data_IF_505850397014
#
_entry.id   IF_505850397014
#
_cell.length_a   1.000
_cell.length_b   1.000
_cell.length_c   1.000
_cell.angle_alpha   90.00
_cell.angle_beta   90.00
_cell.angle_gamma   90.00
#
_symmetry.space_group_name_H-M   'P 1'
#
loop_
_entity.id
_entity.type
_entity.pdbx_description
1 polymer ?
#
# COMPACT_ATOMS: atom_id res chain seq x y z
N UNK A 1 1.04 29.21 4.89
CA UNK A 1 0.20 27.83 5.24
C UNK A 1 -0.55 28.21 6.91
N UNK A 2 -1.75 28.05 6.39
CA UNK A 2 -2.60 27.95 7.63
C UNK A 2 -2.55 27.28 8.86
N UNK A 3 -1.65 27.50 10.27
CA UNK A 3 -1.26 26.73 10.98
C UNK A 3 -2.60 26.49 11.88
N UNK A 4 -3.40 27.75 12.06
CA UNK A 4 -4.51 27.26 12.76
C UNK A 4 -5.46 26.61 12.37
N UNK A 5 -6.01 26.95 11.26
CA UNK A 5 -7.09 25.94 10.85
C UNK A 5 -6.79 24.65 10.97
N UNK A 6 -5.39 24.30 10.67
CA UNK A 6 -5.08 22.51 10.66
C UNK A 6 -4.99 22.36 12.66
N UNK A 7 -4.95 23.11 13.01
CA UNK A 7 -5.38 22.63 14.36
C UNK A 7 -6.58 22.83 15.07
N UNK A 8 -7.44 23.70 14.94
CA UNK A 8 -8.98 23.68 14.73
C UNK A 8 -9.85 22.62 13.99
N UNK A 9 -9.07 22.29 12.75
CA UNK A 9 -10.00 20.99 12.21
C UNK A 9 -9.47 20.16 12.98
N UNK A 10 -8.15 19.45 13.51
CA UNK A 10 -7.90 18.27 14.32
C UNK A 10 -7.88 18.48 15.76
N UNK A 11 -8.45 19.02 16.49
CA UNK A 11 -9.01 19.68 17.71
C UNK A 11 -10.30 19.25 17.53
N UNK A 12 -11.70 19.69 16.59
CA UNK A 12 -12.55 19.23 16.16
C UNK A 12 -12.65 17.85 16.24
N UNK A 13 -12.03 17.37 15.75
CA UNK A 13 -11.96 15.64 15.22
C UNK A 13 -11.77 14.96 16.51
N UNK A 14 -10.62 15.18 17.06
CA UNK A 14 -9.72 14.51 18.25
C UNK A 14 -11.08 14.41 19.21
N UNK A 15 -11.63 15.40 19.12
CA UNK A 15 -12.70 15.87 20.51
C UNK A 15 -13.80 14.98 20.50
N UNK A 16 -13.87 13.66 19.19
CA UNK A 16 -15.41 13.12 18.94
C UNK A 16 -14.36 11.42 19.11
N UNK A 17 -13.44 11.38 19.86
CA UNK A 17 -12.78 10.25 19.77
C UNK A 17 -13.61 9.67 21.31
N UNK A 18 -13.17 8.22 21.47
CA UNK A 18 -14.50 8.11 22.66
C UNK A 18 -13.42 7.91 23.53
N UNK A 19 -11.98 8.31 23.31
CA UNK A 19 -10.47 8.25 23.85
C UNK A 19 -10.89 9.85 24.54
N UNK A 20 -11.02 10.11 26.08
CA UNK A 20 -10.99 11.76 26.44
C UNK A 20 -9.88 12.39 26.60
N UNK A 21 -8.75 10.99 26.38
CA UNK A 21 -7.40 11.73 25.64
C UNK A 21 -7.09 12.77 25.44
N UNK A 22 -6.60 14.27 26.57
CA UNK A 22 -6.19 15.34 25.25
C UNK A 22 -4.97 14.99 24.26
N UNK A 23 -5.12 15.67 23.14
CA UNK A 23 -4.28 15.49 22.05
C UNK A 23 -3.56 16.58 21.70
N UNK A 24 -2.66 17.19 21.67
CA UNK A 24 -1.75 18.81 20.64
C UNK A 24 -1.19 18.33 19.29
N UNK A 25 -1.16 19.15 18.52
CA UNK A 25 -0.65 19.16 17.44
C UNK A 25 0.01 20.57 17.19
N UNK A 26 1.67 19.90 16.52
CA UNK A 26 2.65 21.11 16.36
C UNK A 26 2.92 20.66 15.08
N UNK A 27 3.77 21.83 14.43
CA UNK A 27 4.84 21.72 13.29
C UNK A 27 5.66 22.03 13.38
N UNK A 28 6.38 20.76 13.09
CA UNK A 28 8.18 20.34 13.19
C UNK A 28 8.66 20.18 12.29
N UNK A 29 9.57 21.00 11.20
CA UNK A 29 10.60 20.77 10.58
C UNK A 29 11.54 19.79 10.66
N UNK A 30 12.02 19.54 11.62
CA UNK A 30 12.53 18.96 12.04
C UNK A 30 12.41 17.02 12.06
N UNK A 31 11.20 16.68 11.88
CA UNK A 31 10.84 15.35 12.06
C UNK A 31 11.24 15.07 10.73
N UNK A 32 11.84 13.66 10.84
CA UNK A 32 12.33 12.71 10.16
C UNK A 32 11.56 11.67 9.35
N UNK A 33 11.47 11.17 8.13
CA UNK A 33 10.62 10.26 7.98
C UNK A 33 11.32 9.06 7.87
N UNK A 34 10.49 7.90 8.45
CA UNK A 34 11.05 6.32 8.80
C UNK A 34 12.00 6.15 10.04
N UNK A 35 11.91 7.56 10.69
CA UNK A 35 12.88 7.60 12.04
C UNK A 35 12.41 8.34 12.66
N UNK A 36 11.47 7.84 13.55
CA UNK A 36 10.41 8.59 14.96
C UNK A 36 11.29 8.37 16.27
N UNK A 37 11.88 8.85 16.85
CA UNK A 37 12.19 9.11 18.25
C UNK A 37 11.42 7.85 18.60
N UNK A 38 11.85 7.21 19.62
CA UNK A 38 11.77 6.24 20.50
C UNK A 38 10.74 6.79 21.39
N UNK A 39 9.58 5.60 21.28
CA UNK A 39 8.44 5.88 21.67
C UNK A 39 7.44 6.66 20.88
N UNK A 40 7.95 7.74 19.87
CA UNK A 40 7.01 7.68 18.46
C UNK A 40 6.63 6.82 17.24
N UNK A 41 5.46 6.95 17.37
CA UNK A 41 4.90 5.91 16.17
C UNK A 41 4.27 7.15 15.30
N UNK A 42 4.67 6.73 13.98
CA UNK A 42 4.57 6.83 12.34
C UNK A 42 3.68 6.79 11.83
N UNK A 43 2.66 7.95 10.92
CA UNK A 43 2.37 7.61 9.94
C UNK A 43 2.69 8.76 8.79
N UNK A 44 2.33 8.49 7.49
CA UNK A 44 1.93 9.59 6.53
C UNK A 44 0.80 9.55 5.90
N UNK A 45 0.84 10.36 5.82
CA UNK A 45 -0.70 10.92 4.80
C UNK A 45 -0.44 11.93 3.25
N UNK A 46 -1.20 11.13 2.72
CA UNK A 46 -0.82 12.41 0.98
C UNK A 46 -2.19 12.41 1.23
N UNK A 47 -2.08 13.92 0.17
CA UNK A 47 -2.95 14.95 -0.04
C UNK A 47 -2.97 15.84 -1.04
N UNK A 48 -3.91 16.40 -1.98
CA UNK A 48 -3.07 17.50 -2.87
C UNK A 48 -3.29 18.92 -2.05
N UNK A 49 -2.12 19.57 -2.80
CA UNK A 49 -2.30 20.94 -2.40
C UNK A 49 -1.32 21.80 -3.83
N UNK A 50 -1.63 23.22 -3.91
CA UNK A 50 -1.01 24.03 -4.67
C UNK A 50 0.03 24.33 -4.17
N UNK A 51 1.58 25.18 -5.20
CA UNK A 51 2.41 25.84 -4.78
C UNK A 51 2.31 26.51 -5.61
N UNK A 52 3.32 28.04 -5.31
CA UNK A 52 4.18 29.14 -6.07
C UNK A 52 5.52 29.11 -5.78
N UNK A 53 6.17 29.47 -6.47
CA UNK A 53 7.57 29.32 -6.95
C UNK A 53 8.29 30.39 -6.47
N UNK A 54 8.95 30.68 -5.27
CA UNK A 54 9.33 32.10 -5.08
C UNK A 54 10.34 32.63 -6.05
N UNK A 55 10.92 31.68 -6.62
CA UNK A 55 12.12 32.30 -7.80
C UNK A 55 11.74 32.81 -9.32
N UNK A 56 10.55 31.92 -9.72
CA UNK A 56 9.61 32.30 -11.19
C UNK A 56 8.47 32.37 -11.10
N UNK A 57 8.13 32.91 -9.95
CA UNK A 57 6.52 33.54 -9.71
C UNK A 57 5.44 31.98 -10.22
N UNK A 58 5.85 31.07 -10.45
CA UNK A 58 4.77 30.16 -11.37
C UNK A 58 4.36 29.40 -10.08
N UNK A 59 2.70 29.39 -10.45
CA UNK A 59 2.15 27.84 -9.73
C UNK A 59 2.15 27.12 -10.30
N UNK A 60 2.12 25.73 -9.39
CA UNK A 60 1.45 25.03 -9.73
C UNK A 60 0.83 23.66 -8.91
N UNK A 61 -0.08 23.04 -9.44
CA UNK A 61 -0.93 21.86 -8.76
C UNK A 61 -0.44 20.29 -8.53
N UNK A 62 -0.07 19.70 -7.51
CA UNK A 62 0.17 18.38 -6.97
C UNK A 62 -0.72 17.81 -6.33
N UNK A 63 -1.36 16.71 -7.03
CA UNK A 63 -2.06 15.14 -6.42
C UNK A 63 -0.86 14.00 -5.36
N UNK A 64 0.31 14.83 -5.26
CA UNK A 64 1.16 14.02 -4.69
C UNK A 64 1.88 14.81 -3.46
N UNK A 65 1.18 15.27 -2.30
CA UNK A 65 1.64 15.70 -1.42
C UNK A 65 1.72 14.79 -0.51
N UNK A 66 2.80 14.86 0.39
CA UNK A 66 2.89 14.09 1.85
C UNK A 66 3.30 14.66 2.76
N UNK A 67 2.92 14.47 4.07
CA UNK A 67 2.64 14.84 4.90
C UNK A 67 3.10 13.80 6.57
N UNK A 68 4.41 13.81 6.93
CA UNK A 68 4.76 13.05 7.96
C UNK A 68 4.20 13.59 9.55
N UNK A 69 3.90 12.18 10.06
CA UNK A 69 3.31 12.54 11.61
C UNK A 69 4.15 11.33 12.59
N UNK A 70 4.72 12.24 13.58
CA UNK A 70 5.19 11.53 14.60
C UNK A 70 3.83 11.42 15.40
N UNK A 71 3.40 10.57 16.13
CA UNK A 71 2.39 10.88 17.32
C UNK A 71 2.61 9.98 18.64
N UNK A 72 2.82 10.35 19.91
CA UNK A 72 3.22 9.44 20.66
C UNK A 72 2.37 9.77 21.94
N UNK A 73 1.69 9.05 22.36
CA UNK A 73 0.78 8.67 23.88
C UNK A 73 1.98 8.42 25.18
N UNK A 74 1.57 9.26 26.03
CA UNK A 74 2.27 9.10 26.86
C UNK A 74 1.77 9.88 28.24
N UNK A 75 1.12 9.25 29.56
CA UNK A 75 0.19 9.52 30.62
C UNK A 75 -0.87 10.51 30.22
N UNK A 76 -1.76 9.85 29.60
CA UNK A 76 -3.24 9.90 28.90
C UNK A 76 -2.93 11.37 28.09
N UNK A 77 -2.14 11.47 27.67
CA UNK A 77 -1.73 12.78 27.03
C UNK A 77 -0.64 12.56 25.80
N UNK A 78 -1.75 12.81 24.34
CA UNK A 78 -1.55 12.71 23.23
C UNK A 78 -0.31 13.83 22.46
N UNK A 79 0.85 13.88 21.91
CA UNK A 79 1.51 14.66 21.12
C UNK A 79 1.06 14.13 19.63
N UNK A 80 1.53 15.05 18.75
CA UNK A 80 1.68 15.23 17.25
C UNK A 80 2.95 16.15 16.55
N UNK A 81 3.33 15.77 15.92
CA UNK A 81 4.44 16.55 15.36
C UNK A 81 3.92 16.12 14.03
N UNK A 82 3.90 17.63 13.20
CA UNK A 82 3.36 17.36 11.59
C UNK A 82 4.22 18.30 10.74
N UNK A 83 4.77 17.66 9.53
CA UNK A 83 5.47 17.90 8.59
C UNK A 83 5.35 18.00 7.02
N UNK A 84 4.25 18.97 6.51
CA UNK A 84 3.82 18.76 5.05
C UNK A 84 5.48 18.57 4.41
N UNK A 85 5.53 17.80 3.29
CA UNK A 85 6.91 18.21 2.44
C UNK A 85 6.82 19.10 1.07
N UNK A 86 7.87 19.39 1.02
CA UNK A 86 7.75 20.39 -0.06
C UNK A 86 8.04 19.53 -1.54
N UNK A 87 7.98 20.26 -2.32
CA UNK A 87 8.17 20.38 -3.79
C UNK A 87 9.19 21.75 -4.76
N UNK A 88 9.65 21.43 -5.50
CA UNK A 88 10.85 22.26 -5.95
C UNK A 88 10.21 22.81 -7.14
N UNK A 89 10.02 24.30 -8.31
CA UNK A 89 9.96 24.05 -9.29
C UNK A 89 10.71 23.12 -10.82
N UNK A 90 9.71 22.90 -11.55
CA UNK A 90 10.14 22.24 -12.28
C UNK A 90 11.19 22.96 -13.41
N UNK A 91 10.94 24.36 -13.39
CA UNK A 91 11.60 25.13 -14.75
C UNK A 91 12.71 26.24 -14.03
N UNK A 92 12.74 25.61 -12.10
CA UNK A 92 14.35 26.52 -11.77
C UNK A 92 15.28 25.12 -11.30
N UNK A 93 15.93 25.20 -11.99
CA UNK A 93 17.28 24.08 -11.97
C UNK A 93 17.76 23.74 -10.06
N UNK A 94 17.69 24.94 -10.12
CA UNK A 94 18.34 25.83 -8.54
C UNK A 94 17.22 26.22 -7.60
N UNK A 95 15.96 25.93 -7.80
CA UNK A 95 14.76 26.67 -7.26
C UNK A 95 14.95 26.17 -5.84
N UNK A 96 14.29 26.83 -4.64
CA UNK A 96 13.85 26.51 -3.18
C UNK A 96 13.04 25.50 -3.72
N UNK A 97 12.89 24.82 -2.01
CA UNK A 97 12.04 23.28 -2.03
C UNK A 97 10.43 24.46 -1.31
N UNK A 98 9.34 24.69 -2.40
CA UNK A 98 8.30 25.29 -1.54
C UNK A 98 7.25 24.37 -0.58
N UNK A 99 6.75 25.32 0.15
CA UNK A 99 5.81 24.87 0.56
C UNK A 99 4.56 24.54 0.17
N UNK A 100 4.06 23.41 0.76
CA UNK A 100 2.34 23.25 -0.08
C UNK A 100 1.34 23.98 0.70
N UNK A 101 0.86 24.72 -0.47
CA UNK A 101 -0.45 25.38 -0.02
C UNK A 101 -1.90 24.12 0.16
N UNK A 102 -2.24 24.11 1.42
CA UNK A 102 -3.00 22.98 1.40
C UNK A 102 -4.55 23.10 1.59
N UNK A 103 -5.75 23.24 0.95
CA UNK A 103 -6.86 23.87 1.19
C UNK A 103 -7.50 22.81 1.97
N UNK A 104 -8.57 23.99 2.71
CA UNK A 104 -9.07 23.49 4.37
C UNK A 104 -10.03 21.86 4.32
N UNK A 105 -10.84 21.63 2.85
CA UNK A 105 -11.50 20.38 2.27
C UNK A 105 -10.38 19.12 2.65
N UNK A 106 -9.01 19.37 1.92
CA UNK A 106 -8.08 18.72 2.05
C UNK A 106 -7.58 18.56 3.23
N UNK A 107 -7.14 19.69 3.99
CA UNK A 107 -6.75 19.40 5.53
C UNK A 107 -8.04 18.52 6.09
N UNK A 108 -9.22 18.30 6.30
CA UNK A 108 -10.23 17.61 6.70
C UNK A 108 -10.12 16.48 6.79
N UNK A 109 -10.09 15.90 5.67
CA UNK A 109 -9.81 14.23 4.90
C UNK A 109 -8.83 13.98 5.46
N UNK A 110 -7.59 14.72 5.79
CA UNK A 110 -6.34 14.73 6.05
C UNK A 110 -6.09 14.44 7.87
N UNK A 111 -6.75 15.31 8.44
CA UNK A 111 -7.15 15.00 9.77
C UNK A 111 -7.80 13.65 10.31
N UNK A 112 -9.35 13.91 8.79
CA UNK A 112 -9.46 12.39 9.59
C UNK A 112 -8.96 11.23 9.43
N UNK A 113 -8.40 10.63 8.58
CA UNK A 113 -7.18 9.68 8.51
C UNK A 113 -6.28 9.81 9.25
N UNK A 114 -5.94 10.63 10.03
CA UNK A 114 -4.97 11.51 11.24
C UNK A 114 -5.24 10.58 12.73
N UNK A 115 -6.79 10.82 12.79
CA UNK A 115 -7.13 10.67 13.95
C UNK A 115 -7.63 9.04 14.51
N UNK A 116 -7.87 8.68 12.69
CA UNK A 116 -8.09 7.49 12.77
C UNK A 116 -6.40 5.95 13.16
N UNK A 117 -5.56 6.75 12.70
CA UNK A 117 -4.29 6.07 12.77
C UNK A 117 -3.40 6.39 14.13
N UNK A 118 -4.40 7.58 14.62
CA UNK A 118 -4.21 7.80 16.08
C UNK A 118 -4.71 6.09 16.78
N UNK A 119 -5.92 6.50 16.84
CA UNK A 119 -6.64 5.21 17.56
C UNK A 119 -6.32 3.80 17.15
N UNK A 120 -5.79 3.65 15.78
CA UNK A 120 -5.23 2.40 15.40
C UNK A 120 -4.20 2.21 16.21
N UNK A 121 -2.97 3.24 16.20
CA UNK A 121 -1.33 3.21 16.33
C UNK A 121 -1.27 3.02 18.19
N UNK A 122 -2.40 3.92 18.32
CA UNK A 122 -1.93 4.47 19.86
C UNK A 122 -2.58 3.87 20.49
N UNK A 123 -4.40 3.69 20.51
CA UNK A 123 -4.83 2.85 21.41
C UNK A 123 -5.48 1.47 21.12
N UNK A 124 -4.67 0.95 20.00
CA UNK A 124 -4.59 -0.68 19.44
C UNK A 124 -6.64 -0.97 19.41
N UNK A 125 -7.03 0.16 18.56
CA UNK A 125 -8.57 -0.23 18.57
C UNK A 125 -8.71 -0.87 17.19
N UNK A 126 -9.43 -1.85 16.61
CA UNK A 126 -9.81 -2.71 15.35
C UNK A 126 -10.64 -2.08 15.22
N UNK A 127 -10.50 -0.99 14.09
CA UNK A 127 -11.24 0.08 13.36
C UNK A 127 -10.88 -0.76 11.47
N UNK A 128 -11.97 -0.47 10.70
CA UNK A 128 -12.07 -0.40 9.70
C UNK A 128 -11.99 0.93 8.70
N UNK A 129 -10.54 1.00 8.00
CA UNK A 129 -10.12 2.37 7.60
C UNK A 129 -11.41 2.62 6.11
N UNK A 130 -11.98 3.73 6.34
CA UNK A 130 -12.75 3.69 5.39
C UNK A 130 -11.89 4.57 4.20
N UNK A 131 -12.12 4.31 3.23
CA UNK A 131 -11.29 4.76 1.50
C UNK A 131 -12.28 6.39 1.20
N UNK A 132 -11.44 7.37 1.62
CA UNK A 132 -11.88 8.80 1.59
C UNK A 132 -10.81 9.28 -0.09
N UNK A 133 -11.76 9.95 -0.78
CA UNK A 133 -11.17 10.83 -1.74
C UNK A 133 -10.60 12.20 -1.43
N UNK A 134 -9.33 12.92 -2.13
CA UNK A 134 -9.03 14.33 -1.71
C UNK A 134 -9.18 14.59 -3.35
N UNK A 135 -10.37 15.71 -3.00
CA UNK A 135 -10.44 16.72 -4.33
C UNK A 135 -8.73 16.25 -5.08
N UNK A 136 -9.16 15.75 -6.45
CA UNK A 136 -8.15 15.55 -7.67
C UNK A 136 -8.03 17.04 -8.28
N UNK A 137 -6.67 17.65 -8.80
CA UNK A 137 -6.81 18.45 -9.39
C UNK A 137 -6.65 17.58 -11.26
N UNK A 138 -6.63 18.35 -11.95
CA UNK A 138 -6.70 17.92 -13.25
C UNK A 138 -4.82 17.76 -13.48
N UNK A 139 -4.34 16.73 -14.01
CA UNK A 139 -2.55 16.53 -13.51
C UNK A 139 -2.56 16.07 -14.85
N UNK A 140 -2.09 16.91 -16.32
CA UNK A 140 -1.42 17.38 -17.17
C UNK A 140 0.21 17.20 -16.97
N UNK A 141 0.80 17.32 -16.04
CA UNK A 141 2.11 17.01 -15.67
C UNK A 141 2.42 15.70 -14.85
N UNK A 142 3.29 14.78 -15.36
CA UNK A 142 3.75 13.93 -14.56
C UNK A 142 4.58 13.99 -13.62
N UNK A 143 4.53 13.33 -12.65
CA UNK A 143 5.19 13.50 -11.29
C UNK A 143 6.79 13.07 -11.82
N UNK A 144 7.47 13.90 -10.94
CA UNK A 144 8.67 13.82 -11.24
C UNK A 144 9.29 13.63 -9.94
N UNK A 145 10.37 12.46 -9.46
CA UNK A 145 10.89 12.38 -8.11
C UNK A 145 11.89 13.18 -7.75
N UNK A 146 12.48 13.53 -8.69
CA UNK A 146 13.68 14.85 -8.38
C UNK A 146 13.37 16.04 -8.12
N UNK A 147 11.72 16.57 -7.76
CA UNK A 147 11.60 17.75 -7.95
C UNK A 147 10.49 17.69 -6.38
N UNK A 148 10.77 16.41 -6.18
CA UNK A 148 9.14 16.20 -4.55
C UNK A 148 10.63 15.61 -3.22
N UNK A 149 10.17 16.56 -2.43
CA UNK A 149 11.38 16.18 -1.55
C UNK A 149 11.17 15.28 -0.74
N UNK A 150 9.86 14.31 -0.79
CA UNK A 150 9.40 13.23 0.18
C UNK A 150 9.89 11.75 -1.17
N UNK A 151 10.13 12.16 -2.25
CA UNK A 151 10.67 11.30 -3.22
C UNK A 151 12.29 11.38 -3.09
N UNK A 152 13.16 12.66 -2.91
CA UNK A 152 14.48 12.77 -2.38
C UNK A 152 14.78 12.27 -1.09
N UNK A 153 13.76 12.16 0.19
CA UNK A 153 13.92 12.28 1.39
C UNK A 153 13.95 9.79 1.25
N UNK A 154 13.72 9.86 0.35
CA UNK A 154 13.67 8.04 -0.23
C UNK A 154 12.06 7.74 1.37
N UNK A 155 11.21 8.14 1.67
CA UNK A 155 10.05 7.68 2.55
C UNK A 155 9.54 6.83 1.97
N UNK A 156 9.66 6.65 0.50
CA UNK A 156 8.92 5.77 0.08
C UNK A 156 9.54 4.22 0.01
N UNK A 157 11.43 4.18 0.68
CA UNK A 157 12.01 3.34 -0.11
C UNK A 157 12.95 2.50 1.78
N UNK A 158 11.87 2.89 2.64
CA UNK A 158 12.11 2.35 3.98
C UNK A 158 11.25 1.45 4.13
N UNK A 159 11.51 0.05 4.80
CA UNK A 159 10.59 -1.03 4.51
C UNK A 159 9.39 -0.95 5.79
N UNK A 160 9.36 0.17 6.41
CA UNK A 160 8.60 0.68 7.07
C UNK A 160 7.51 1.21 6.00
N UNK A 161 7.11 2.14 4.89
CA UNK A 161 6.34 2.97 4.20
C UNK A 161 6.72 2.40 2.25
N UNK A 162 6.22 0.71 2.73
CA UNK A 162 6.11 0.25 0.70
C UNK A 162 4.44 0.12 1.27
N UNK A 163 3.68 1.27 1.19
CA UNK A 163 2.34 1.33 1.53
C UNK A 163 1.73 2.50 0.29
N UNK A 164 2.41 3.15 -0.22
CA UNK A 164 2.22 4.34 -1.86
C UNK A 164 3.07 4.93 -2.16
N UNK A 165 3.75 4.70 -2.93
CA UNK A 165 4.00 5.21 -4.43
C UNK A 165 4.32 4.07 -5.01
N UNK A 166 3.33 3.98 -6.66
CA UNK A 166 4.04 4.10 -7.62
C UNK A 166 4.55 5.10 -8.33
N UNK A 167 6.28 4.51 -8.14
CA UNK A 167 6.72 5.04 -8.82
C UNK A 167 6.89 4.91 -10.56
N UNK A 168 7.15 5.61 -11.49
CA UNK A 168 6.83 5.72 -12.94
C UNK A 168 7.75 4.50 -12.89
N UNK A 169 8.03 2.88 -12.66
CA UNK A 169 8.05 2.11 -13.19
C UNK A 169 6.75 1.08 -13.25
N UNK A 170 5.75 1.69 -13.87
CA UNK A 170 4.21 1.15 -13.65
C UNK A 170 3.86 0.05 -14.50
N UNK A 171 5.31 -0.79 -15.18
CA UNK A 171 5.01 -1.84 -16.38
C UNK A 171 4.98 -2.97 -15.65
N UNK A 172 5.51 -3.30 -14.09
CA UNK A 172 5.97 -4.70 -13.78
C UNK A 172 5.54 -4.73 -12.25
N UNK A 173 5.48 -6.07 -12.02
CA UNK A 173 5.15 -6.90 -10.53
C UNK A 173 6.21 -6.49 -9.73
N UNK A 174 5.89 -5.83 -8.50
CA UNK A 174 6.78 -5.44 -7.71
C UNK A 174 7.11 -6.70 -5.95
N UNK A 175 8.06 -7.72 -6.39
CA UNK A 175 8.48 -8.88 -5.18
C UNK A 175 8.67 -8.18 -4.01
N UNK A 176 9.07 -7.03 -3.89
CA UNK A 176 9.82 -6.53 -3.12
C UNK A 176 8.14 -6.05 -1.64
N UNK A 177 7.17 -5.62 -2.58
CA UNK A 177 6.01 -5.21 -1.59
C UNK A 177 5.56 -6.39 -0.88
N UNK A 178 5.13 -7.24 -1.95
CA UNK A 178 4.57 -8.42 -1.26
C UNK A 178 5.80 -9.23 0.22
N UNK A 179 7.04 -9.05 -0.53
CA UNK A 179 7.91 -9.76 1.19
C UNK A 179 7.55 -9.16 2.09
N UNK A 180 7.23 -7.98 1.93
CA UNK A 180 7.38 -6.65 2.61
C UNK A 180 6.15 -6.55 3.83
N UNK A 181 4.81 -7.06 3.03
CA UNK A 181 3.66 -7.11 3.62
C UNK A 181 3.28 -8.76 4.50
N UNK A 182 4.19 -9.43 3.68
CA UNK A 182 4.45 -10.75 4.21
C UNK A 182 5.31 -11.04 5.77
N UNK A 183 6.30 -10.16 5.38
CA UNK A 183 7.25 -10.36 6.78
C UNK A 183 6.57 -9.07 7.68
N UNK A 184 5.66 -8.27 7.30
CA UNK A 184 4.83 -7.99 8.92
C UNK A 184 3.69 -8.25 9.18
N UNK A 185 3.04 -9.11 8.68
CA UNK A 185 1.81 -10.12 9.39
C UNK A 185 2.44 -11.33 9.84
N UNK A 186 3.66 -12.03 9.23
CA UNK A 186 4.10 -13.01 9.73
C UNK A 186 4.63 -13.12 11.08
N UNK A 187 5.50 -11.99 11.22
CA UNK A 187 5.86 -11.49 12.70
C UNK A 187 4.84 -11.27 13.69
N UNK A 188 3.61 -11.23 13.53
CA UNK A 188 2.58 -11.55 14.44
C UNK A 188 1.89 -12.82 15.00
N UNK A 189 2.14 -13.64 13.93
CA UNK A 189 1.98 -15.23 14.57
C UNK A 189 2.61 -16.13 15.49
N UNK A 190 3.96 -16.06 15.27
CA UNK A 190 5.06 -16.44 16.17
C UNK A 190 5.97 -15.71 16.50
N UNK A 191 6.73 -15.16 17.62
CA UNK A 191 8.11 -14.49 17.39
C UNK A 191 9.27 -15.47 17.61
N UNK A 192 9.42 -16.74 17.56
CA UNK A 192 10.22 -18.01 17.93
C UNK A 192 10.25 -18.84 16.42
N UNK A 193 9.42 -18.27 15.40
CA UNK A 193 9.55 -19.12 13.84
C UNK A 193 9.83 -17.64 13.04
N UNK A 194 10.61 -18.41 12.04
CA UNK A 194 11.08 -17.31 11.03
C UNK A 194 10.26 -17.67 9.86
N UNK A 195 10.04 -16.85 8.65
CA UNK A 195 9.34 -17.24 7.55
C UNK A 195 9.84 -16.18 6.56
N UNK A 196 9.90 -16.94 5.44
CA UNK A 196 10.45 -16.02 4.03
C UNK A 196 9.57 -16.73 2.95
N UNK A 197 9.12 -15.44 2.00
CA UNK A 197 8.27 -15.75 1.04
C UNK A 197 9.22 -15.54 -0.12
N UNK A 198 9.28 -16.38 -1.11
CA UNK A 198 9.47 -16.50 -2.93
C UNK A 198 9.33 -16.40 -3.70
N UNK A 199 9.35 -16.05 -4.99
CA UNK A 199 8.26 -16.63 -6.17
C UNK A 199 8.84 -17.15 -6.94
N UNK A 200 8.22 -17.99 -7.35
CA UNK A 200 8.62 -19.69 -7.95
C UNK A 200 7.68 -19.68 -9.12
N UNK A 201 8.06 -19.69 -10.35
CA UNK A 201 7.79 -19.68 -11.63
C UNK A 201 7.54 -21.13 -12.13
N UNK A 202 7.98 -22.19 -11.59
CA UNK A 202 8.10 -23.49 -11.76
C UNK A 202 6.79 -24.55 -10.56
N UNK A 203 6.10 -23.59 -9.90
CA UNK A 203 5.48 -24.43 -8.91
C UNK A 203 4.08 -25.28 -9.64
N UNK A 204 4.01 -26.16 -9.67
CA UNK A 204 2.46 -27.16 -10.47
C UNK A 204 1.52 -27.05 -9.34
N UNK A 205 0.76 -26.59 -9.79
CA UNK A 205 -0.57 -26.29 -9.21
C UNK A 205 -1.41 -28.05 -8.47
N UNK A 206 -1.73 -27.94 -7.71
CA UNK A 206 -2.20 -29.39 -7.34
C UNK A 206 -1.41 -30.76 -7.07
N UNK A 207 -0.40 -30.47 -7.59
CA UNK A 207 1.00 -31.55 -7.08
C UNK A 207 1.48 -30.70 -6.29
N UNK A 208 1.54 -30.54 -5.11
CA UNK A 208 2.56 -30.21 -3.81
C UNK A 208 4.06 -30.87 -3.65
N UNK A 209 5.04 -30.96 -3.86
CA UNK A 209 5.81 -31.40 -3.22
C UNK A 209 5.56 -32.28 -1.26
N UNK A 210 6.19 -33.51 -1.34
CA UNK A 210 5.99 -33.88 -0.01
C UNK A 210 6.79 -32.98 1.13
N UNK A 211 5.50 -32.76 2.01
CA UNK A 211 5.98 -31.81 3.15
C UNK A 211 5.43 -30.11 2.94
N UNK A 212 5.08 -30.02 1.67
CA UNK A 212 4.38 -29.16 1.07
C UNK A 212 3.03 -28.81 1.32
N UNK A 213 2.57 -27.79 1.51
CA UNK A 213 1.02 -27.65 1.95
C UNK A 213 0.31 -26.31 0.89
N UNK A 214 -0.68 -27.17 -0.26
CA UNK A 214 -0.84 -25.59 -0.82
C UNK A 214 -2.05 -25.45 -1.15
N UNK A 215 -2.13 -23.73 -0.72
CA UNK A 215 -3.31 -22.99 -1.23
C UNK A 215 -3.08 -21.89 -2.69
N UNK A 216 -4.45 -22.01 -3.19
CA UNK A 216 -4.29 -21.53 -4.54
C UNK A 216 -6.35 -20.32 -4.01
N UNK A 217 -5.76 -19.46 -5.02
CA UNK A 217 -6.73 -18.05 -4.20
C UNK A 217 -6.81 -17.41 -5.91
N UNK A 218 -8.10 -16.80 -6.11
CA UNK A 218 -8.18 -15.50 -7.07
C UNK A 218 -8.16 -14.40 -6.25
N UNK A 219 -7.74 -13.56 -6.97
CA UNK A 219 -7.42 -12.18 -6.81
C UNK A 219 -7.51 -11.08 -7.61
N UNK A 220 -7.66 -9.83 -7.62
CA UNK A 220 -7.36 -8.94 -8.83
C UNK A 220 -6.43 -8.36 -9.16
N UNK A 221 -6.33 -8.26 -10.82
CA UNK A 221 -4.89 -7.51 -10.74
C UNK A 221 -5.13 -6.78 -12.16
N UNK A 222 -4.02 -6.37 -12.57
CA UNK A 222 -3.81 -5.60 -13.73
C UNK A 222 -3.03 -6.24 -14.60
N UNK A 223 -2.80 -6.30 -16.03
CA UNK A 223 -1.87 -6.31 -16.65
C UNK A 223 -1.74 -5.84 -17.81
N UNK A 224 -0.04 -5.62 -18.15
CA UNK A 224 0.39 -4.72 -19.00
C UNK A 224 1.18 -5.54 -20.17
N UNK A 225 0.38 -5.66 -21.38
CA UNK A 225 1.24 -6.43 -22.63
C UNK A 225 2.81 -5.38 -22.68
N UNK A 226 3.85 -6.36 -22.99
CA UNK A 226 5.17 -6.03 -22.46
C UNK A 226 5.26 -5.71 -24.40
N UNK A 227 4.71 -6.00 -25.07
CA UNK A 227 4.82 -5.26 -26.90
C UNK A 227 3.52 -4.35 -27.18
N UNK A 228 2.42 -4.16 -26.94
CA UNK A 228 2.07 -3.55 -27.21
C UNK A 228 1.45 -2.40 -26.10
N UNK A 229 2.18 -2.14 -25.53
CA UNK A 229 1.26 -1.36 -24.06
C UNK A 229 0.01 -1.39 -23.24
N UNK A 230 -0.59 -2.01 -24.12
CA UNK A 230 -2.31 -2.29 -23.99
C UNK A 230 -2.41 -2.89 -22.40
N UNK A 231 -3.15 -2.07 -21.51
CA UNK A 231 -3.34 -2.21 -20.24
C UNK A 231 -4.50 -3.36 -19.82
N UNK A 232 -4.59 -4.22 -19.24
CA UNK A 232 -6.39 -5.02 -18.79
C UNK A 232 -6.60 -5.26 -17.47
N UNK A 233 -7.67 -4.87 -16.59
CA UNK A 233 -7.90 -5.95 -15.70
C UNK A 233 -8.51 -7.09 -15.55
N UNK A 234 -8.05 -7.72 -14.36
CA UNK A 234 -8.68 -9.24 -14.60
C UNK A 234 -9.12 -9.44 -13.00
N UNK A 235 -10.26 -9.62 -12.49
CA UNK A 235 -10.78 -10.65 -11.32
C UNK A 235 -10.88 -11.90 -11.16
N UNK A 236 -10.18 -12.47 -12.19
CA UNK A 236 -10.02 -13.94 -12.19
C UNK A 236 -8.16 -14.10 -12.26
N UNK A 237 -7.45 -13.52 -11.20
CA UNK A 237 -6.38 -13.71 -10.76
C UNK A 237 -5.68 -14.72 -10.58
N UNK A 238 -5.03 -15.78 -9.96
CA UNK A 238 -5.12 -17.08 -9.97
C UNK A 238 -3.34 -16.93 -8.94
N UNK A 239 -3.26 -17.02 -7.77
CA UNK A 239 -2.34 -17.27 -7.07
C UNK A 239 -1.93 -18.41 -6.56
N UNK A 240 -0.93 -19.26 -6.74
CA UNK A 240 -0.66 -20.21 -5.92
C UNK A 240 0.50 -19.95 -4.97
N UNK A 241 0.00 -20.95 -3.57
CA UNK A 241 1.20 -21.03 -2.85
C UNK A 241 1.47 -22.52 -2.55
N UNK A 242 2.49 -22.43 -2.14
CA UNK A 242 3.16 -24.11 -1.38
C UNK A 242 3.99 -23.43 0.18
N UNK A 243 3.36 -23.46 0.82
CA UNK A 243 4.10 -23.45 2.10
C UNK A 243 4.35 -24.80 2.86
N UNK A 244 5.43 -24.40 3.94
CA UNK A 244 6.18 -25.18 4.62
C UNK A 244 6.37 -24.72 5.75
N UNK A 245 6.56 -25.80 6.96
CA UNK A 245 7.03 -25.16 8.33
C UNK A 245 8.21 -26.01 8.38
N UNK A 246 9.47 -26.42 9.27
CA UNK A 246 10.25 -27.56 9.52
C UNK A 246 11.39 -26.75 10.52
N UNK A 247 10.91 -27.12 11.92
CA UNK A 247 11.80 -26.52 12.56
C UNK A 247 12.01 -25.36 13.06
N UNK A 248 10.72 -24.73 13.01
CA UNK A 248 10.76 -23.43 13.11
C UNK A 248 11.07 -22.30 11.77
N UNK A 249 12.02 -22.90 11.14
CA UNK A 249 11.73 -22.36 9.85
C UNK A 249 10.91 -22.31 8.71
N UNK A 250 9.84 -21.33 8.46
CA UNK A 250 8.90 -20.85 7.16
C UNK A 250 9.85 -21.12 5.94
N UNK A 251 8.94 -21.38 4.82
CA UNK A 251 8.90 -20.94 3.27
C UNK A 251 7.44 -20.74 2.65
N UNK A 252 7.09 -19.60 1.97
CA UNK A 252 6.38 -19.74 1.37
C UNK A 252 6.90 -19.56 -0.06
N UNK A 253 6.60 -20.26 -1.44
CA UNK A 253 6.44 -20.14 -2.75
C UNK A 253 5.65 -19.48 -3.20
N UNK A 254 5.52 -18.80 -4.19
CA UNK A 254 4.27 -17.89 -4.82
C UNK A 254 4.64 -18.18 -6.07
N UNK A 255 3.70 -18.91 -6.70
CA UNK A 255 3.59 -18.36 -8.48
C UNK A 255 2.35 -17.39 -8.81
N UNK A 256 2.53 -16.23 -9.71
CA UNK A 256 1.40 -15.73 -10.24
C UNK A 256 1.07 -16.29 -11.55
N UNK A 257 -0.11 -16.73 -11.67
CA UNK A 257 -1.00 -16.69 -12.86
C UNK A 257 -0.58 -15.90 -14.10
N UNK A 258 -0.39 -15.98 -15.31
CA UNK A 258 -0.02 -14.93 -16.33
C UNK A 258 -1.35 -15.01 -16.82
N UNK A 259 -1.63 -14.00 -17.97
CA UNK A 259 -2.53 -13.82 -19.26
C UNK A 259 -2.40 -12.93 -20.12
N UNK A 260 -2.88 -13.65 -21.39
CA UNK A 260 -2.10 -13.38 -23.13
C UNK A 260 -2.83 -11.71 -22.97
N UNK A 261 -2.07 -10.77 -23.79
CA UNK A 261 -2.52 -10.00 -24.68
C UNK A 261 -3.57 -10.27 -25.91
N UNK A 262 -5.06 -9.81 -25.53
CA UNK A 262 -6.08 -10.18 -26.95
C UNK A 262 -5.57 -9.40 -28.01
N UNK A 263 -4.53 -8.74 -28.47
CA UNK A 263 -4.42 -7.77 -29.48
C UNK A 263 -3.56 -8.68 -29.96
N UNK A 264 -2.26 -9.82 -29.71
CA UNK A 264 -1.12 -9.59 -29.52
C UNK A 264 -0.91 -11.07 -29.67
N UNK A 265 -0.65 -11.96 -30.83
CA UNK A 265 -0.87 -13.28 -31.19
C UNK A 265 0.50 -14.26 -30.71
N UNK A 266 1.36 -13.43 -30.82
CA UNK A 266 2.97 -13.85 -30.20
C UNK A 266 3.48 -12.63 -28.91
N UNK A 267 2.76 -12.56 -28.49
CA UNK A 267 3.09 -11.68 -27.26
C UNK A 267 3.01 -12.34 -26.04
N UNK A 268 4.30 -13.08 -25.17
CA UNK A 268 4.48 -13.72 -23.94
C UNK A 268 3.34 -13.33 -22.69
N UNK A 269 2.90 -14.61 -22.19
CA UNK A 269 1.60 -14.51 -21.23
C UNK A 269 2.17 -13.80 -20.00
N UNK A 270 1.80 -12.18 -19.76
CA UNK A 270 2.03 -11.57 -18.77
C UNK A 270 1.95 -11.44 -17.41
N UNK A 271 2.89 -11.35 -16.38
CA UNK A 271 2.29 -11.72 -14.97
C UNK A 271 1.48 -10.02 -14.23
N UNK A 272 0.75 -10.67 -13.54
CA UNK A 272 -0.34 -9.41 -13.17
C UNK A 272 0.54 -8.51 -11.88
N UNK A 273 -0.07 -7.59 -11.87
CA UNK A 273 0.29 -6.62 -11.21
C UNK A 273 -0.90 -5.95 -10.41
N UNK A 274 -0.75 -6.32 -8.90
CA UNK A 274 -1.43 -6.28 -8.13
C UNK A 274 -1.22 -5.32 -7.59
N UNK A 275 -2.79 -4.43 -7.05
CA UNK A 275 -2.76 -3.27 -6.11
C UNK A 275 -2.76 -3.41 -4.18
N UNK A 276 -1.84 -2.89 -3.93
CA UNK A 276 -1.08 -3.11 -2.51
C UNK A 276 -2.51 -3.54 -1.63
N UNK A 277 -3.55 -3.14 -1.78
CA UNK A 277 -5.14 -3.56 -0.95
C UNK A 277 -5.05 -5.04 -1.31
N UNK A 278 -5.02 -5.39 -2.89
CA UNK A 278 -5.42 -7.02 -2.92
C UNK A 278 -3.99 -7.64 -2.40
N UNK A 279 -2.87 -7.13 -2.49
CA UNK A 279 -1.40 -8.15 -2.19
C UNK A 279 -1.99 -8.02 -0.82
N UNK A 280 -2.45 -7.33 0.24
CA UNK A 280 -2.80 -7.27 1.86
C UNK A 280 -3.76 -8.01 2.16
N UNK A 281 -5.17 -8.23 1.04
CA UNK A 281 -6.35 -9.39 2.11
C UNK A 281 -5.41 -10.65 1.13
N UNK A 282 -5.03 -10.74 0.50
CA UNK A 282 -4.38 -12.14 -0.22
C UNK A 282 -3.19 -12.59 0.83
N UNK A 283 -2.37 -11.66 1.47
CA UNK A 283 -1.52 -11.93 2.69
C UNK A 283 -1.76 -12.51 4.07
N UNK A 284 -3.48 -11.83 4.21
CA UNK A 284 -4.02 -12.07 5.63
C UNK A 284 -4.25 -13.46 4.88
N UNK A 285 -5.30 -14.05 4.27
CA UNK A 285 -6.07 -15.31 3.52
C UNK A 285 -4.49 -16.11 3.54
N UNK A 286 -3.40 -15.62 3.34
CA UNK A 286 -2.15 -16.71 3.47
C UNK A 286 -1.55 -17.17 4.98
N UNK A 287 -1.99 -15.56 6.12
CA UNK A 287 -1.57 -16.13 7.31
C UNK A 287 -2.65 -17.12 7.86
N UNK A 288 -3.99 -17.46 7.54
CA UNK A 288 -5.16 -18.26 7.96
C UNK A 288 -4.69 -19.41 7.46
N UNK A 289 -3.93 -19.56 6.10
CA UNK A 289 -3.90 -20.99 5.51
C UNK A 289 -2.99 -21.68 6.23
N UNK A 290 -1.46 -20.68 6.60
CA UNK A 290 -0.74 -21.26 7.08
C UNK A 290 -0.62 -21.43 8.37
N UNK A 291 -1.66 -20.89 9.54
CA UNK A 291 -1.94 -21.30 11.03
C UNK A 291 -2.76 -23.21 10.69
N UNK A 292 -3.83 -22.92 9.39
CA UNK A 292 -4.41 -23.97 9.32
C UNK A 292 -3.41 -25.25 9.09
N UNK A 293 -2.89 -24.82 7.88
CA UNK A 293 -2.19 -26.14 7.60
C UNK A 293 -0.40 -26.07 7.95
N UNK A 294 -0.06 -25.49 8.26
CA UNK A 294 1.47 -25.61 8.96
C UNK A 294 1.53 -25.48 10.54
N UNK A 295 0.30 -24.82 11.42
CA UNK A 295 0.29 -24.90 12.92
C UNK A 295 -0.89 -25.80 13.24
N UNK A 296 -1.35 -26.43 12.36
CA UNK A 296 -2.71 -27.17 12.21
C UNK A 296 -3.61 -26.32 13.47
N UNK A 297 -3.73 -25.29 13.60
CA UNK A 297 -4.56 -24.39 14.11
C UNK A 297 -5.87 -24.31 13.93
N UNK A 298 -7.23 -24.58 14.55
CA UNK A 298 -8.42 -24.60 13.80
C UNK A 298 -9.09 -22.97 14.52
N UNK A 299 -9.52 -22.20 12.69
CA UNK A 299 -10.07 -21.03 12.68
C UNK A 299 -10.89 -20.95 11.95
N UNK A 300 -12.11 -22.33 11.83
CA UNK A 300 -12.90 -22.07 10.97
C UNK A 300 -13.39 -21.56 9.40
N UNK A 301 -13.88 -21.53 9.22
CA UNK A 301 -14.64 -20.48 8.00
C UNK A 301 -14.60 -19.73 8.10
N UNK A 302 -13.56 -18.79 7.20
CA UNK A 302 -13.13 -17.24 6.63
C UNK A 302 -13.39 -17.03 5.76
N UNK A 303 -14.69 -16.54 4.58
CA UNK A 303 -14.56 -16.16 3.25
C UNK A 303 -14.82 -14.96 3.17
N UNK A 304 -13.33 -14.44 3.18
CA UNK A 304 -13.44 -12.60 2.92
C UNK A 304 -13.33 -12.57 1.35
N UNK A 305 -13.92 -11.77 0.45
CA UNK A 305 -13.87 -11.44 -0.78
C UNK A 305 -12.40 -10.54 -1.16
N UNK A 306 -11.85 -10.25 -2.07
CA UNK A 306 -11.08 -9.68 -2.16
C UNK A 306 -11.49 -8.21 -3.55
N UNK A 307 -10.70 -7.37 -3.41
CA UNK A 307 -11.40 -6.06 -3.93
C UNK A 307 -11.54 -6.24 -5.60
N UNK A 308 -12.47 -6.22 -6.05
CA UNK A 308 -13.08 -6.56 -7.41
C UNK A 308 -12.75 -5.24 -8.33
N UNK A 309 -12.01 -5.19 -9.14
CA UNK A 309 -11.56 -4.39 -10.50
C UNK A 309 -13.15 -3.86 -11.56
N UNK A 310 -12.95 -2.67 -12.15
CA UNK A 310 -14.44 -2.63 -12.95
C UNK A 310 -13.55 -3.40 -13.85
N UNK A 311 -14.11 -4.34 -14.51
CA UNK A 311 -13.83 -5.31 -15.57
C UNK A 311 -15.05 -5.47 -16.32
N UNK A 312 -14.86 -4.83 -18.01
CA UNK A 312 -16.06 -4.70 -18.88
C UNK A 312 -15.95 -5.70 -19.56
N UNK A 313 -15.21 -6.26 -19.54
CA UNK A 313 -14.94 -7.88 -20.67
C UNK A 313 -15.15 -9.05 -19.82
N UNK A 314 -16.07 -10.46 -20.16
CA UNK A 314 -15.88 -11.43 -19.90
C UNK A 314 -14.45 -12.05 -19.79
N UNK A 315 -14.36 -13.36 -19.10
CA UNK A 315 -13.19 -14.11 -19.02
C UNK A 315 -13.14 -14.91 -20.13
N UNK A 316 -12.02 -14.99 -20.47
CA UNK A 316 -11.66 -15.65 -21.68
C UNK A 316 -10.99 -16.90 -21.40
N UNK A 317 -10.74 -18.12 -21.74
CA UNK A 317 -10.61 -19.42 -20.75
C UNK A 317 -8.72 -19.14 -21.25
N UNK A 318 -8.88 -19.31 -22.50
CA UNK A 318 -7.80 -19.12 -24.16
C UNK A 318 -6.73 -18.39 -23.78
N UNK A 319 -6.96 -17.11 -22.78
CA UNK A 319 -6.00 -16.44 -22.70
C UNK A 319 -5.60 -16.45 -21.22
N UNK A 320 -6.02 -17.35 -20.42
CA UNK A 320 -5.82 -17.78 -18.95
C UNK A 320 -4.90 -18.76 -18.89
N UNK A 321 -3.87 -18.73 -18.48
CA UNK A 321 -2.95 -19.38 -17.70
C UNK A 321 -3.52 -20.82 -16.36
N UNK A 322 -4.36 -19.69 -15.68
CA UNK A 322 -4.93 -20.62 -14.83
C UNK A 322 -6.03 -21.54 -15.69
N UNK A 323 -6.44 -21.23 -16.93
CA UNK A 323 -7.79 -22.11 -17.49
C UNK A 323 -6.79 -23.24 -18.04
N UNK A 324 -5.84 -22.83 -18.51
CA UNK A 324 -4.63 -23.88 -19.13
C UNK A 324 -4.58 -24.98 -18.01
N UNK A 325 -4.79 -24.71 -16.61
CA UNK A 325 -3.84 -25.38 -15.99
C UNK A 325 -4.97 -26.24 -15.17
N UNK A 326 -6.10 -25.70 -15.25
CA UNK A 326 -7.20 -26.60 -14.61
C UNK A 326 -7.59 -25.93 -13.30
N UNK A 327 -7.09 -24.45 -12.90
CA UNK A 327 -7.37 -24.20 -11.86
C UNK A 327 -8.02 -22.90 -11.68
N UNK A 328 -8.66 -22.25 -12.70
CA UNK A 328 -9.67 -21.21 -12.34
C UNK A 328 -10.95 -22.16 -12.52
N UNK A 329 -11.80 -21.75 -11.24
CA UNK A 329 -13.05 -22.45 -11.28
C UNK A 329 -14.42 -21.85 -12.33
N UNK A 330 -14.71 -22.33 -13.00
CA UNK A 330 -15.44 -21.94 -14.20
C UNK A 330 -17.00 -21.54 -13.17
N UNK A 331 -17.40 -20.11 -12.90
CA UNK A 331 -19.02 -19.79 -12.71
C UNK A 331 -19.16 -18.66 -13.83
#
# INVERSE_FOLDING_TARGET
MDIAEWKRVFENKATKMQQQDPWQLMFDENIFPNRPNMGWKQCIGNTCATFRCSSCGRGWSSNRVMVVFHMQLRNAKGTIKIRPLHQQCKNCSDGPMEKPCIESSSIYVLMQNLVEKIRIKCYNERIELKKRHFKSYDGNSPHEPAHCQGCQLKILSSPLYNFTMITADTKRMNPKEWESIFQTKVGILNPTHVWCLMFDDSITPKAPKMGWSEYIRNTSARFTCSKCGRSWPSNRVMVIFHMRLLNGEGTVKVRLIRQNCKRCSNAPMEKPRHESDNINVLMEKLMDKIRIKCYHEDLGETNRPFIQLDVKSPHEPDHCEGCKLGICQRE
#
